data_IF_015500983996
#
_entry.id   IF_015500983996
#
_cell.length_a   1.000
_cell.length_b   1.000
_cell.length_c   1.000
_cell.angle_alpha   90.00
_cell.angle_beta   90.00
_cell.angle_gamma   90.00
#
_symmetry.space_group_name_H-M   'P 1'
#
loop_
_entity.id
_entity.type
_entity.pdbx_description
1 polymer ?
#
# COMPACT_ATOMS: atom_id res chain seq x y z
N UNK A 1 18.12 0.14 -74.57
CA UNK A 1 18.74 0.77 -73.18
C UNK A 1 17.83 1.70 -72.32
N UNK A 2 16.91 1.81 -72.88
CA UNK A 2 15.82 2.33 -71.83
C UNK A 2 15.17 1.92 -70.81
N UNK A 3 15.11 0.46 -70.55
CA UNK A 3 14.29 -0.45 -69.48
C UNK A 3 15.17 -0.78 -68.42
N UNK A 4 16.07 -1.00 -68.45
CA UNK A 4 17.07 -1.52 -67.23
C UNK A 4 17.75 -0.27 -66.43
N UNK A 5 17.42 1.16 -66.80
CA UNK A 5 17.42 2.18 -65.71
C UNK A 5 16.16 2.14 -64.90
N UNK A 6 15.04 2.34 -65.66
CA UNK A 6 13.57 2.51 -65.11
C UNK A 6 14.12 0.96 -63.91
N UNK A 7 14.24 0.00 -64.17
CA UNK A 7 14.32 -1.24 -62.81
C UNK A 7 15.25 -1.06 -61.50
N UNK A 8 16.19 -0.08 -62.23
CA UNK A 8 16.88 0.25 -60.97
C UNK A 8 16.85 1.44 -60.32
N UNK A 9 15.71 2.52 -61.05
CA UNK A 9 14.93 3.44 -60.16
C UNK A 9 14.15 2.68 -59.21
N UNK A 10 13.11 1.89 -59.87
CA UNK A 10 12.00 1.14 -58.73
C UNK A 10 12.54 0.44 -58.00
N UNK A 11 13.84 -0.48 -58.22
CA UNK A 11 14.38 -0.89 -57.34
C UNK A 11 15.27 -0.05 -55.74
N UNK A 12 15.75 1.18 -56.26
CA UNK A 12 16.05 2.17 -55.09
C UNK A 12 14.92 2.44 -54.19
N UNK A 13 13.36 2.50 -55.13
CA UNK A 13 12.28 2.93 -54.23
C UNK A 13 11.83 1.75 -53.62
N UNK A 14 11.66 0.79 -53.62
CA UNK A 14 11.35 -0.40 -53.15
C UNK A 14 12.62 -0.51 -51.71
N UNK A 15 13.37 -0.54 -51.62
CA UNK A 15 14.33 -0.69 -50.92
C UNK A 15 14.22 0.31 -49.76
N UNK A 16 13.90 2.02 -50.04
CA UNK A 16 13.47 2.79 -49.42
C UNK A 16 12.16 2.48 -48.90
N UNK A 17 11.72 2.09 -49.61
CA UNK A 17 10.14 1.84 -48.85
C UNK A 17 10.57 0.64 -47.51
N UNK A 18 10.53 -0.39 -48.11
CA UNK A 18 11.01 -1.46 -47.24
C UNK A 18 12.05 -1.35 -45.71
N UNK A 19 12.83 -0.07 -46.21
CA UNK A 19 13.73 0.55 -44.51
C UNK A 19 12.52 1.66 -43.94
N UNK A 20 11.45 1.94 -44.52
CA UNK A 20 10.89 2.94 -43.72
C UNK A 20 9.90 1.92 -43.23
N UNK A 21 9.29 1.06 -43.59
CA UNK A 21 8.61 -0.19 -42.98
C UNK A 21 8.98 -0.40 -41.92
N UNK A 22 10.41 -1.07 -41.70
CA UNK A 22 10.98 -2.00 -40.68
C UNK A 22 11.30 -0.62 -39.53
N UNK A 23 10.97 0.96 -40.24
CA UNK A 23 11.28 1.95 -38.39
C UNK A 23 9.80 1.69 -38.10
N UNK A 24 8.54 1.76 -38.22
CA UNK A 24 7.55 1.37 -38.00
C UNK A 24 7.35 0.02 -37.23
N UNK A 25 8.14 -0.81 -37.53
CA UNK A 25 7.59 -2.28 -36.91
C UNK A 25 8.85 -2.07 -36.09
N UNK A 26 9.43 -1.17 -35.00
CA UNK A 26 10.26 -1.25 -33.89
C UNK A 26 8.49 -1.22 -32.93
N UNK A 27 8.82 -2.15 -32.36
CA UNK A 27 7.64 -1.97 -31.22
C UNK A 27 8.34 -1.25 -30.52
N UNK A 28 7.34 0.02 -29.81
CA UNK A 28 7.90 1.11 -28.94
C UNK A 28 7.30 0.06 -27.57
N UNK A 29 8.26 -0.79 -27.19
CA UNK A 29 8.04 -1.39 -25.61
C UNK A 29 7.97 0.04 -24.94
N UNK A 30 6.97 0.65 -24.82
CA UNK A 30 6.78 1.41 -23.46
C UNK A 30 7.16 0.43 -22.28
N UNK A 31 7.74 1.41 -21.67
CA UNK A 31 8.19 0.81 -20.27
C UNK A 31 7.39 1.26 -19.72
N UNK A 32 6.28 0.76 -19.48
CA UNK A 32 5.16 1.09 -18.27
C UNK A 32 5.62 0.74 -16.85
N UNK A 33 6.15 1.48 -16.56
CA UNK A 33 6.92 1.74 -14.99
C UNK A 33 5.25 1.07 -14.51
N UNK A 34 5.70 -0.11 -13.89
CA UNK A 34 4.41 -0.31 -13.17
C UNK A 34 5.07 0.27 -11.99
N UNK A 35 4.72 1.03 -10.94
CA UNK A 35 4.22 1.56 -10.31
C UNK A 35 4.02 0.48 -8.92
N UNK A 36 5.12 -0.17 -8.87
CA UNK A 36 5.19 -1.69 -7.81
C UNK A 36 5.34 -1.09 -6.38
N UNK A 37 4.18 -1.95 -6.11
CA UNK A 37 4.21 -1.29 -4.64
C UNK A 37 5.49 -1.31 -3.94
N UNK A 38 6.09 0.01 -3.09
CA UNK A 38 7.07 0.26 -2.24
C UNK A 38 7.35 -0.95 -1.44
N UNK A 39 6.59 -1.53 -0.72
CA UNK A 39 6.53 -2.21 0.30
C UNK A 39 5.64 -3.68 0.02
N UNK A 40 5.99 -4.46 1.01
CA UNK A 40 4.93 -5.65 1.16
C UNK A 40 4.24 -5.69 2.80
N UNK A 41 3.16 -6.06 3.13
CA UNK A 41 3.27 -6.23 4.46
C UNK A 41 2.15 -7.30 4.59
N UNK A 42 2.39 -8.92 5.29
CA UNK A 42 1.83 -9.84 6.13
C UNK A 42 1.61 -9.56 7.53
N UNK A 43 0.25 -10.21 7.97
CA UNK A 43 0.22 -10.42 9.16
C UNK A 43 0.77 -11.35 9.79
N UNK A 44 1.65 -11.83 11.11
CA UNK A 44 1.55 -12.96 11.67
C UNK A 44 0.55 -13.04 12.92
N UNK A 45 0.33 -14.09 12.54
CA UNK A 45 -1.08 -14.23 13.31
C UNK A 45 -0.70 -14.73 14.93
N UNK A 46 -1.20 -14.21 15.96
CA UNK A 46 -0.87 -14.56 17.68
C UNK A 46 -2.14 -15.98 17.87
N UNK A 47 -1.44 -16.64 19.06
CA UNK A 47 -2.37 -18.11 19.26
C UNK A 47 -3.75 -17.64 19.73
N UNK A 48 -4.00 -16.26 19.97
CA UNK A 48 -5.50 -15.76 20.36
C UNK A 48 -6.75 -15.58 19.12
N UNK A 49 -5.67 -15.45 17.65
CA UNK A 49 -6.49 -15.73 16.65
C UNK A 49 -7.46 -16.74 16.82
N UNK A 50 -8.71 -16.11 16.06
CA UNK A 50 -9.79 -17.31 16.02
C UNK A 50 -9.81 -18.09 14.71
N UNK A 51 -10.04 -18.98 14.81
CA UNK A 51 -9.38 -20.20 13.62
C UNK A 51 -10.68 -19.53 12.23
N UNK A 52 -11.49 -18.71 12.45
CA UNK A 52 -12.41 -18.19 11.21
C UNK A 52 -11.77 -17.43 10.39
N UNK A 53 -10.77 -16.50 10.31
CA UNK A 53 -10.15 -15.20 10.01
C UNK A 53 -8.68 -15.63 9.55
N UNK A 54 -8.12 -15.73 8.29
CA UNK A 54 -7.10 -15.87 7.86
C UNK A 54 -6.13 -14.35 6.92
N UNK A 55 -7.39 -13.60 6.99
CA UNK A 55 -6.77 -11.85 6.50
C UNK A 55 -6.89 -11.07 7.28
N UNK A 56 -7.19 -10.88 8.32
CA UNK A 56 -7.34 -9.60 9.47
C UNK A 56 -7.56 -10.46 10.76
N UNK A 57 -6.40 -9.35 11.75
CA UNK A 57 -6.80 -10.00 12.86
C UNK A 57 -8.27 -9.73 13.61
N UNK A 58 -8.57 -11.13 14.09
CA UNK A 58 -9.77 -11.64 14.90
C UNK A 58 -9.54 -12.07 15.96
N UNK A 59 -9.83 -11.65 17.20
CA UNK A 59 -9.04 -12.07 18.31
C UNK A 59 -10.12 -11.70 19.61
N UNK A 60 -9.54 -13.07 20.39
CA UNK A 60 -10.67 -12.96 21.35
C UNK A 60 -9.63 -13.23 22.79
N UNK A 61 -10.09 -11.71 23.75
CA UNK A 61 -8.65 -11.26 24.12
C UNK A 61 -9.87 -10.83 26.13
N UNK A 62 -9.27 -11.66 26.77
CA UNK A 62 -9.93 -10.72 27.62
C UNK A 62 -9.61 -9.20 28.98
N UNK A 63 -9.99 -8.68 29.73
CA UNK A 63 -10.26 -7.63 29.85
C UNK A 63 -9.07 -7.45 30.63
N UNK A 64 -8.09 -5.93 30.36
CA UNK A 64 -7.01 -6.14 30.86
C UNK A 64 -6.16 -7.00 30.25
N UNK A 65 -6.23 -7.89 29.26
CA UNK A 65 -4.96 -8.32 28.55
C UNK A 65 -4.18 -7.61 27.53
N UNK A 66 -3.21 -7.95 27.11
CA UNK A 66 -1.86 -7.06 26.47
C UNK A 66 -1.72 -8.30 25.49
N UNK A 67 -1.24 -8.49 23.98
CA UNK A 67 -1.49 -9.14 22.74
C UNK A 67 -0.17 -8.17 22.31
N UNK A 68 0.33 -8.92 21.66
CA UNK A 68 1.74 -8.71 20.26
C UNK A 68 0.50 -8.99 18.98
N UNK A 69 1.05 -8.21 18.71
CA UNK A 69 0.53 -8.16 16.62
C UNK A 69 1.81 -8.01 15.63
N UNK A 70 1.79 -8.77 15.66
CA UNK A 70 2.91 -9.11 14.43
C UNK A 70 2.98 -8.55 12.91
N UNK A 71 3.47 -7.47 12.37
CA UNK A 71 3.46 -7.62 11.08
C UNK A 71 4.69 -8.05 10.50
N UNK A 72 4.76 -8.52 9.53
CA UNK A 72 5.96 -8.59 8.92
C UNK A 72 6.25 -7.79 7.29
N UNK A 73 6.60 -6.28 7.41
CA UNK A 73 6.94 -5.75 6.16
C UNK A 73 8.38 -6.31 5.51
N UNK A 74 7.91 -5.87 4.22
CA UNK A 74 9.37 -6.13 3.16
C UNK A 74 9.50 -4.89 2.11
N UNK A 75 10.69 -4.36 2.29
CA UNK A 75 10.99 -3.78 0.83
C UNK A 75 11.47 -4.18 -0.10
N UNK A 76 10.62 -3.85 -1.24
CA UNK A 76 11.06 -4.20 -2.44
C UNK A 76 11.83 -3.06 -3.24
N UNK A 77 12.55 -2.25 -3.04
CA UNK A 77 12.67 -1.05 -3.41
C UNK A 77 14.65 -1.52 -3.22
N UNK A 78 15.16 -0.98 -3.63
CA UNK A 78 16.96 -1.20 -3.49
C UNK A 78 17.22 -0.26 -2.49
N UNK A 79 16.83 1.27 -2.41
CA UNK A 79 16.96 2.02 -1.47
C UNK A 79 15.89 1.68 -0.04
N UNK A 80 16.84 2.20 0.74
CA UNK A 80 16.08 2.55 2.19
C UNK A 80 14.67 2.94 2.34
N UNK A 81 13.31 2.91 2.74
CA UNK A 81 12.45 3.30 2.75
C UNK A 81 11.92 3.64 4.30
N UNK A 82 11.17 4.73 4.50
CA UNK A 82 10.50 5.04 5.98
C UNK A 82 8.95 4.36 6.23
N UNK A 83 8.75 3.93 6.97
CA UNK A 83 6.88 3.34 6.88
C UNK A 83 6.57 3.91 8.21
N UNK A 84 5.19 4.26 8.04
CA UNK A 84 4.30 4.49 9.47
C UNK A 84 3.55 3.70 9.48
N UNK A 85 2.84 3.11 10.66
CA UNK A 85 1.92 2.64 11.37
C UNK A 85 1.09 3.32 11.78
N UNK A 86 -0.44 3.04 11.73
CA UNK A 86 -1.42 4.53 12.30
C UNK A 86 -2.68 3.44 12.10
N UNK A 87 -2.88 2.90 13.93
CA UNK A 87 -4.15 2.35 13.80
C UNK A 87 -4.93 3.27 14.03
N UNK A 88 -6.34 3.06 13.40
CA UNK A 88 -7.55 3.78 13.32
C UNK A 88 -8.75 3.40 13.87
N UNK A 89 -9.88 3.98 14.42
CA UNK A 89 -11.27 3.27 15.30
C UNK A 89 -11.90 3.33 14.25
N UNK A 90 -12.49 2.00 13.52
CA UNK A 90 -13.96 1.76 12.55
C UNK A 90 -14.72 2.75 12.68
N UNK A 91 -15.55 3.54 11.47
CA UNK A 91 -16.26 3.86 11.46
C UNK A 91 -17.42 3.64 10.49
N UNK A 92 -18.75 4.07 10.66
CA UNK A 92 -19.18 4.02 9.29
C UNK A 92 -19.95 5.47 8.55
N UNK A 93 -19.32 6.09 7.31
CA UNK A 93 -19.66 7.14 7.15
C UNK A 93 -20.97 7.42 6.49
N UNK A 94 -20.89 8.73 6.00
CA UNK A 94 -22.40 9.33 5.54
C UNK A 94 -23.18 8.40 4.35
N UNK A 95 -22.53 7.44 3.66
CA UNK A 95 -22.54 6.64 2.58
C UNK A 95 -23.20 5.22 3.00
N UNK A 96 -23.12 4.88 4.50
CA UNK A 96 -23.31 3.35 5.28
C UNK A 96 -22.08 2.63 4.72
N UNK A 97 -20.69 3.68 4.36
CA UNK A 97 -19.57 2.60 4.51
C UNK A 97 -18.78 2.53 5.34
N UNK A 98 -18.21 0.81 6.52
CA UNK A 98 -17.24 0.69 7.34
C UNK A 98 -16.20 1.68 6.73
N UNK A 99 -15.22 2.59 6.98
CA UNK A 99 -14.17 3.15 7.16
C UNK A 99 -13.28 2.63 8.33
N UNK A 100 -11.88 1.93 8.16
CA UNK A 100 -10.72 1.85 8.58
C UNK A 100 -9.56 1.94 8.82
N UNK A 101 -9.35 3.03 7.66
CA UNK A 101 -7.71 3.81 7.53
C UNK A 101 -7.99 5.20 7.58
N UNK A 102 -9.05 5.94 8.72
CA UNK A 102 -8.55 6.77 9.22
C UNK A 102 -9.62 7.26 10.17
N UNK A 103 -9.76 8.02 10.98
CA UNK A 103 -10.44 8.22 11.85
C UNK A 103 -11.89 9.06 11.38
N UNK A 104 -13.04 9.32 11.44
CA UNK A 104 -14.33 9.87 12.06
C UNK A 104 -14.01 11.30 12.54
N UNK A 105 -14.53 12.22 11.20
CA UNK A 105 -14.23 13.59 11.54
C UNK A 105 -14.64 14.39 13.10
N UNK A 106 -16.24 13.53 13.59
CA UNK A 106 -16.55 13.76 14.93
C UNK A 106 -16.97 11.78 15.29
N UNK A 107 -16.16 11.69 16.39
CA UNK A 107 -16.59 10.55 16.72
C UNK A 107 -17.74 10.68 17.29
N UNK A 108 -18.37 9.28 17.38
CA UNK A 108 -19.48 8.89 17.82
C UNK A 108 -19.84 9.04 19.94
N UNK A 109 -20.41 9.70 20.20
CA UNK A 109 -20.42 10.21 21.64
C UNK A 109 -20.72 8.94 22.87
N UNK A 110 -20.91 7.77 21.77
CA UNK A 110 -20.69 7.04 22.45
C UNK A 110 -20.18 5.56 22.45
N UNK A 111 -19.22 5.72 21.67
CA UNK A 111 -17.57 5.71 21.40
C UNK A 111 -16.79 5.55 22.99
N UNK A 112 -16.68 4.45 24.04
CA UNK A 112 -16.12 4.25 25.05
C UNK A 112 -14.59 3.93 24.98
N UNK A 113 -14.39 3.22 23.86
CA UNK A 113 -13.20 2.69 23.73
C UNK A 113 -12.72 2.56 22.05
N UNK A 114 -11.75 3.27 21.71
CA UNK A 114 -10.94 3.74 20.23
C UNK A 114 -9.80 2.68 20.16
N UNK A 115 -10.19 2.21 18.99
CA UNK A 115 -8.87 1.41 18.77
C UNK A 115 -7.29 1.82 18.78
N UNK A 116 -7.50 2.94 18.52
CA UNK A 116 -6.09 3.84 18.65
C UNK A 116 -5.47 4.47 19.58
N UNK A 117 -6.21 4.28 20.63
CA UNK A 117 -6.11 4.30 22.07
C UNK A 117 -5.62 3.36 22.89
N UNK A 118 -6.23 1.90 22.00
CA UNK A 118 -5.53 0.60 22.92
C UNK A 118 -4.30 0.09 21.87
N UNK A 119 -3.67 0.49 21.02
CA UNK A 119 -2.43 -0.03 20.18
C UNK A 119 -1.51 1.19 20.45
N UNK A 120 -0.46 0.53 20.90
CA UNK A 120 1.06 0.89 20.74
C UNK A 120 1.93 0.82 19.86
N UNK A 121 2.57 1.86 18.72
CA UNK A 121 3.12 1.27 17.41
C UNK A 121 4.30 1.88 17.01
N UNK A 122 5.45 1.52 16.71
CA UNK A 122 6.56 2.36 16.55
C UNK A 122 5.79 3.82 15.46
N UNK A 123 6.51 4.80 16.01
CA UNK A 123 6.09 6.00 14.98
C UNK A 123 6.48 6.35 13.52
N UNK A 124 7.79 5.77 13.63
CA UNK A 124 8.24 5.35 12.19
C UNK A 124 9.55 4.27 11.95
N UNK A 125 9.17 3.28 11.02
CA UNK A 125 9.58 2.27 10.88
C UNK A 125 10.49 2.10 9.67
N UNK A 126 12.20 2.24 9.77
CA UNK A 126 12.91 2.60 8.69
C UNK A 126 13.23 0.88 8.31
N UNK A 127 13.23 0.66 6.74
CA UNK A 127 13.47 -0.68 5.82
C UNK A 127 14.83 -0.39 5.29
N UNK A 128 15.68 -1.03 5.13
CA UNK A 128 17.00 -0.86 4.36
C UNK A 128 16.48 -1.64 2.90
N UNK A 129 17.16 -1.13 1.73
CA UNK A 129 16.99 -1.78 0.96
C UNK A 129 16.77 -3.43 0.68
N UNK A 130 15.42 -3.89 0.27
CA UNK A 130 15.36 -5.43 0.35
C UNK A 130 15.19 -5.82 1.47
N UNK A 131 14.88 -5.38 2.39
CA UNK A 131 14.82 -5.92 4.04
C UNK A 131 13.50 -6.34 4.22
N UNK A 132 13.47 -7.36 4.94
CA UNK A 132 12.45 -8.21 5.26
C UNK A 132 12.24 -7.71 6.82
N UNK A 133 11.64 -7.14 7.83
CA UNK A 133 11.31 -6.38 9.24
C UNK A 133 10.15 -6.84 9.79
N UNK A 134 10.47 -7.91 11.08
CA UNK A 134 9.37 -7.67 11.93
C UNK A 134 8.98 -6.46 12.79
N UNK A 135 7.63 -5.97 12.56
CA UNK A 135 7.26 -5.65 13.64
C UNK A 135 6.12 -5.09 14.51
N UNK A 136 6.81 -5.27 15.34
CA UNK A 136 6.00 -5.32 17.02
C UNK A 136 4.67 -4.38 17.46
N UNK A 137 3.62 -4.20 17.15
CA UNK A 137 2.65 -3.67 17.66
C UNK A 137 2.04 -4.69 19.28
N UNK A 138 2.15 -3.37 20.27
CA UNK A 138 1.32 -3.77 21.79
C UNK A 138 -0.18 -3.31 21.66
N UNK A 139 -0.96 -4.42 21.47
CA UNK A 139 -2.63 -3.77 21.81
C UNK A 139 -2.73 -4.60 23.49
N UNK A 140 -3.43 -3.43 24.08
CA UNK A 140 -3.81 -3.58 25.42
C UNK A 140 -5.22 -3.35 25.54
N UNK A 141 -6.43 -4.34 26.01
CA UNK A 141 -7.28 -4.28 26.16
C UNK A 141 -7.55 -3.69 27.71
N UNK A 142 -9.01 -2.90 27.68
CA UNK A 142 -9.46 -1.91 28.80
C UNK A 142 -9.80 -3.05 29.69
N UNK A 143 -9.28 -2.52 31.28
CA UNK A 143 -9.27 -3.07 32.34
C UNK A 143 -10.92 -3.58 32.54
N UNK A 144 -12.01 -3.02 32.08
CA UNK A 144 -13.35 -2.78 32.43
C UNK A 144 -14.11 -3.63 31.28
N UNK A 145 -14.59 -4.64 31.58
CA UNK A 145 -15.39 -5.77 30.64
C UNK A 145 -16.40 -4.73 29.68
N UNK A 146 -16.38 -4.85 28.55
CA UNK A 146 -17.71 -4.44 27.69
C UNK A 146 -18.36 -5.41 26.85
N UNK A 147 -19.15 -4.41 26.52
CA UNK A 147 -20.20 -5.98 25.23
C UNK A 147 -20.40 -5.30 24.35
N UNK A 148 -19.83 -5.97 22.97
CA UNK A 148 -19.48 -6.05 21.76
C UNK A 148 -18.20 -6.00 21.19
N UNK A 149 -17.68 -5.28 20.19
CA UNK A 149 -16.66 -5.45 18.91
C UNK A 149 -16.12 -4.39 19.32
N UNK A 150 -14.59 -4.44 19.52
CA UNK A 150 -13.59 -2.95 19.09
C UNK A 150 -13.00 -3.35 17.86
N UNK A 151 -13.43 -2.64 16.43
CA UNK A 151 -12.83 -2.60 15.38
C UNK A 151 -12.18 -1.56 15.00
N UNK A 152 -11.88 -1.55 14.14
CA UNK A 152 -10.77 -0.62 13.50
C UNK A 152 -9.65 -1.50 12.22
N UNK A 153 -8.64 -0.21 12.32
CA UNK A 153 -7.45 -1.04 11.05
C UNK A 153 -6.07 0.15 11.13
N UNK A 154 -5.28 -0.47 10.52
CA UNK A 154 -3.69 -0.28 10.85
C UNK A 154 -3.72 0.22 9.44
N UNK A 155 -3.39 1.87 9.19
CA UNK A 155 -2.86 1.89 8.24
C UNK A 155 -0.92 2.41 8.17
N UNK A 156 -1.06 1.93 7.30
CA UNK A 156 0.83 1.31 6.78
C UNK A 156 1.09 2.04 5.60
N UNK A 157 1.90 2.94 5.77
CA UNK A 157 2.03 4.09 4.63
C UNK A 157 3.39 4.40 4.44
N UNK A 158 3.74 4.57 3.62
CA UNK A 158 5.59 4.79 3.06
C UNK A 158 5.74 6.50 3.64
N UNK A 159 6.46 6.96 4.09
CA UNK A 159 6.63 8.30 4.85
C UNK A 159 7.38 9.36 3.29
N UNK A 160 6.84 9.76 2.54
CA UNK A 160 7.95 10.67 1.53
C UNK A 160 8.32 11.75 2.59
N UNK A 161 9.69 12.10 2.62
CA UNK A 161 10.42 13.30 3.19
C UNK A 161 9.84 14.18 2.09
N UNK A 162 8.25 15.55 2.38
CA UNK A 162 7.84 16.58 1.35
C UNK A 162 9.26 17.20 0.51
N UNK A 163 9.62 16.90 -0.45
CA UNK A 163 10.39 17.56 -1.66
C UNK A 163 9.56 18.80 -1.45
N UNK A 164 9.90 20.43 -1.38
CA UNK A 164 9.64 21.29 -1.70
C UNK A 164 8.83 21.16 -2.90
N UNK A 165 7.33 21.12 -2.71
CA UNK A 165 6.84 21.08 -4.11
C UNK A 165 6.93 22.91 -4.44
N UNK A 166 7.82 22.28 -5.81
CA UNK A 166 7.79 23.69 -6.62
C UNK A 166 6.35 23.64 -7.37
N UNK A 167 5.50 24.07 -7.33
CA UNK A 167 4.00 24.19 -7.76
C UNK A 167 4.50 24.67 -9.25
N UNK A 168 4.42 23.28 -10.03
CA UNK A 168 3.94 22.90 -11.41
C UNK A 168 3.51 21.82 -11.73
N UNK A 169 2.52 21.25 -11.67
CA UNK A 169 2.29 19.71 -12.79
C UNK A 169 0.92 19.21 -11.74
N UNK A 170 -0.33 19.32 -11.93
CA UNK A 170 -1.27 17.91 -11.71
C UNK A 170 -1.04 16.61 -12.09
N UNK A 171 -0.27 15.82 -10.82
CA UNK A 171 -0.07 14.79 -10.78
C UNK A 171 -0.24 14.39 -10.02
N UNK A 172 -1.12 13.25 -10.20
CA UNK A 172 -1.84 12.10 -9.06
C UNK A 172 -0.62 11.39 -8.60
N UNK A 173 -0.91 11.77 -7.23
CA UNK A 173 0.73 11.04 -6.14
C UNK A 173 -0.42 9.66 -5.89
N UNK A 174 0.12 8.24 -6.42
CA UNK A 174 -0.89 7.11 -6.01
C UNK A 174 0.30 7.16 -4.65
N UNK A 175 -0.63 7.51 -3.47
CA UNK A 175 -0.48 7.26 -2.30
C UNK A 175 -0.65 5.23 -1.96
N UNK A 176 0.36 4.82 -1.28
CA UNK A 176 0.21 2.68 -1.49
C UNK A 176 0.34 2.70 0.03
N UNK A 177 -0.96 2.78 0.57
CA UNK A 177 -1.33 2.36 1.79
C UNK A 177 -2.18 1.07 1.67
N UNK A 178 -1.49 0.27 3.11
CA UNK A 178 -2.11 -0.71 2.91
C UNK A 178 -3.23 -0.80 4.25
N UNK A 179 -4.41 -0.87 3.95
CA UNK A 179 -4.85 -1.33 5.07
C UNK A 179 -5.41 -2.81 5.69
N UNK A 180 -5.13 -2.66 7.06
CA UNK A 180 -5.21 -4.37 7.56
C UNK A 180 -6.47 -4.13 8.67
N UNK A 181 -7.53 -4.92 8.78
CA UNK A 181 -8.34 -4.57 9.61
C UNK A 181 -7.82 -5.53 11.27
N UNK A 182 -8.86 -4.77 11.81
CA UNK A 182 -9.07 -5.81 13.26
C UNK A 182 -9.88 -6.20 13.66
#
# INVERSE_FOLDING_TARGET
MHNERQKKLIWKWWSVFLAVICIFLVPVTGLAQEDALSFHVQPEFPTSQLENSTSYFDLNLNPGETETLVLVLQNDKEESIKVKVTPHTAYTNVNGVVEYGKDAEVPDPTLIHSLDSLIDSPEVIELAGKETKKVELTLTMPKESFEGIIAGGLRIEEVKEEEEQTDEGEGVAIKNDFLMSL
#
